data_IF_723617818396
#
_entry.id   IF_723617818396
#
_cell.length_a   1.000
_cell.length_b   1.000
_cell.length_c   1.000
_cell.angle_alpha   90.00
_cell.angle_beta   90.00
_cell.angle_gamma   90.00
#
_symmetry.space_group_name_H-M   'P 1'
#
loop_
_entity.id
_entity.type
_entity.pdbx_description
1 polymer ?
#
# COMPACT_ATOMS: atom_id res chain seq x y z
N UNK A 1 -11.05 11.06 16.65
CA UNK A 1 -11.79 11.09 16.07
C UNK A 1 -12.73 11.73 14.91
N UNK A 2 -13.34 11.27 14.28
CA UNK A 2 -13.94 11.66 13.43
C UNK A 2 -14.17 13.09 13.21
N UNK A 3 -13.67 13.81 11.98
CA UNK A 3 -13.87 15.66 11.80
C UNK A 3 -15.18 15.38 10.92
N UNK A 4 -15.77 16.50 11.29
CA UNK A 4 -16.79 16.48 10.35
C UNK A 4 -16.84 17.37 9.61
N UNK A 5 -17.08 17.11 7.80
CA UNK A 5 -16.66 18.22 7.04
C UNK A 5 -17.78 19.16 6.79
N UNK A 6 -17.03 20.57 6.46
CA UNK A 6 -17.90 21.98 6.51
C UNK A 6 -18.57 21.53 4.92
N UNK A 7 -18.05 21.07 4.05
CA UNK A 7 -18.51 20.88 2.49
C UNK A 7 -19.61 19.91 2.30
N UNK A 8 -19.85 18.37 3.22
CA UNK A 8 -20.27 17.14 3.22
C UNK A 8 -20.99 16.45 4.55
N UNK A 9 -21.91 15.86 3.94
CA UNK A 9 -22.42 14.96 4.87
C UNK A 9 -21.70 13.70 5.61
N UNK A 10 -20.37 13.64 5.06
CA UNK A 10 -19.63 12.40 5.33
C UNK A 10 -18.15 13.15 6.06
N UNK A 11 -17.81 12.47 6.99
CA UNK A 11 -16.43 12.97 7.87
C UNK A 11 -15.68 12.70 7.00
N UNK A 12 -14.69 13.70 6.93
CA UNK A 12 -13.52 13.46 6.69
C UNK A 12 -12.30 12.40 7.13
N UNK A 13 -11.93 11.90 5.83
CA UNK A 13 -11.27 10.08 6.62
C UNK A 13 -10.08 10.24 7.12
N UNK A 14 -9.07 11.02 6.73
CA UNK A 14 -8.06 11.64 7.47
C UNK A 14 -8.01 13.35 7.31
N UNK A 15 -7.72 14.11 8.61
CA UNK A 15 -7.58 15.61 8.84
C UNK A 15 -6.20 15.60 8.12
N UNK A 16 -5.77 16.74 7.47
CA UNK A 16 -4.33 16.91 7.13
C UNK A 16 -3.87 17.72 8.62
N UNK A 17 -2.43 16.89 8.85
CA UNK A 17 -1.34 17.02 9.96
C UNK A 17 -1.01 18.05 9.20
N UNK A 18 0.43 18.16 10.00
CA UNK A 18 1.80 18.80 10.04
C UNK A 18 2.38 18.35 9.31
N UNK A 19 2.29 16.62 9.91
CA UNK A 19 3.30 15.67 9.33
C UNK A 19 2.93 14.87 7.39
N UNK A 20 2.05 15.46 7.67
CA UNK A 20 1.90 14.87 6.01
C UNK A 20 1.55 16.45 5.02
N UNK A 21 1.89 17.92 5.79
CA UNK A 21 2.11 18.90 4.20
C UNK A 21 4.04 18.11 4.57
N UNK A 22 4.78 18.37 5.73
CA UNK A 22 5.97 18.07 5.82
C UNK A 22 6.75 16.61 4.68
N UNK A 23 5.53 15.47 4.74
CA UNK A 23 6.14 14.59 3.67
C UNK A 23 5.77 14.65 2.57
N UNK A 24 4.97 15.82 2.03
CA UNK A 24 4.40 16.00 0.81
C UNK A 24 3.05 15.61 0.56
N UNK A 25 2.48 14.91 1.47
CA UNK A 25 1.44 14.11 1.03
C UNK A 25 -0.39 14.83 1.52
N UNK A 26 -0.59 15.76 1.52
CA UNK A 26 -1.09 16.83 1.66
C UNK A 26 -1.78 16.88 0.08
N UNK A 27 -3.01 17.22 0.28
CA UNK A 27 -4.06 17.41 -1.10
C UNK A 27 -3.40 16.31 -2.33
N UNK A 28 -2.59 15.14 -2.15
CA UNK A 28 -2.09 14.08 -3.44
C UNK A 28 -2.18 12.81 -2.97
N UNK A 29 -2.10 12.32 -4.55
CA UNK A 29 -2.21 10.56 -4.17
C UNK A 29 -3.76 10.06 -3.76
N UNK A 30 -4.30 8.76 -3.30
CA UNK A 30 -5.20 8.06 -2.97
C UNK A 30 -5.73 8.34 -1.39
N UNK A 31 -4.41 8.02 -0.54
CA UNK A 31 -4.66 7.42 1.00
C UNK A 31 -4.88 9.05 1.74
N UNK A 32 -4.22 9.80 1.74
CA UNK A 32 -4.51 11.04 2.25
C UNK A 32 -4.65 12.92 1.91
N UNK A 33 -5.45 11.80 0.47
CA UNK A 33 -6.00 13.52 -0.24
C UNK A 33 -7.37 13.96 0.14
N UNK A 34 -7.58 15.13 0.43
CA UNK A 34 -8.81 15.60 1.00
C UNK A 34 -9.12 16.81 0.01
N UNK A 35 -8.55 16.43 -1.22
CA UNK A 35 -9.10 17.41 -2.49
C UNK A 35 -10.01 16.65 -3.11
N UNK A 36 -11.07 16.87 -3.50
CA UNK A 36 -12.23 15.94 -3.84
C UNK A 36 -11.82 15.91 -5.45
N UNK A 37 -11.24 16.58 -6.20
CA UNK A 37 -11.26 16.96 -7.69
C UNK A 37 -9.94 16.21 -7.60
N UNK A 38 -8.96 16.76 -7.16
CA UNK A 38 -7.80 15.70 -7.21
C UNK A 38 -7.95 14.10 -6.59
N UNK A 39 -8.51 14.13 -5.61
CA UNK A 39 -8.52 12.40 -5.05
C UNK A 39 -9.49 11.63 -6.37
N UNK A 40 -10.35 12.41 -7.13
CA UNK A 40 -11.44 11.59 -7.95
C UNK A 40 -10.43 11.26 -9.10
N UNK A 41 -9.49 12.11 -9.82
CA UNK A 41 -8.71 12.03 -10.59
C UNK A 41 -7.50 11.10 -10.60
N UNK A 42 -6.72 11.05 -9.15
CA UNK A 42 -5.86 9.97 -8.73
C UNK A 42 -6.37 8.61 -8.94
N UNK A 43 -7.50 8.41 -7.67
CA UNK A 43 -8.67 6.94 -8.10
C UNK A 43 -8.60 6.54 -9.06
N UNK A 44 -9.04 7.30 -10.21
CA UNK A 44 -9.41 6.39 -11.61
C UNK A 44 -7.98 6.12 -12.31
N UNK A 45 -6.66 7.04 -12.06
CA UNK A 45 -6.00 6.77 -12.89
C UNK A 45 -5.24 5.22 -11.93
N UNK A 46 -5.37 5.21 -10.85
CA UNK A 46 -4.77 4.09 -9.53
C UNK A 46 -5.34 2.79 -10.03
N UNK A 47 -7.11 3.30 -9.99
CA UNK A 47 -7.80 2.19 -10.08
C UNK A 47 -7.40 1.20 -11.54
N UNK A 48 -7.51 2.35 -12.85
CA UNK A 48 -7.12 1.67 -13.80
C UNK A 48 -5.79 0.88 -14.17
N UNK A 49 -4.93 1.37 -13.58
CA UNK A 49 -3.62 0.59 -13.34
C UNK A 49 -3.60 -0.34 -12.45
N UNK A 50 -3.75 -0.44 -11.56
CA UNK A 50 -3.55 -1.85 -10.61
C UNK A 50 -4.85 -2.92 -11.55
N UNK A 51 -6.06 -2.75 -11.90
CA UNK A 51 -7.52 -3.42 -11.88
C UNK A 51 -6.83 -4.17 -13.32
N UNK A 52 -5.72 -3.72 -14.04
CA UNK A 52 -5.49 -4.64 -15.27
C UNK A 52 -5.23 -5.47 -15.43
N UNK A 53 -5.96 -6.71 -15.94
CA UNK A 53 -5.68 -7.96 -15.82
C UNK A 53 -4.26 -8.70 -15.80
N UNK A 54 -3.57 -7.72 -16.88
CA UNK A 54 -1.84 -7.48 -17.32
C UNK A 54 -1.12 -7.48 -15.82
N UNK A 55 -1.55 -6.62 -15.01
CA UNK A 55 -1.05 -6.40 -13.26
C UNK A 55 -1.47 -7.24 -12.84
N UNK A 56 -2.44 -7.72 -12.55
CA UNK A 56 -3.06 -8.82 -11.74
C UNK A 56 -2.06 -10.18 -11.94
N UNK A 57 -2.17 -10.67 -13.10
CA UNK A 57 -1.08 -11.54 -13.53
C UNK A 57 -0.03 -11.69 -13.58
N UNK A 58 0.75 -10.36 -13.50
CA UNK A 58 2.33 -9.99 -13.13
C UNK A 58 2.41 -10.26 -11.79
N UNK A 59 1.39 -9.50 -11.08
CA UNK A 59 1.74 -9.70 -9.42
C UNK A 59 1.36 -10.92 -8.69
N UNK A 60 0.49 -11.49 -9.58
CA UNK A 60 0.68 -13.31 -8.89
C UNK A 60 1.81 -13.92 -9.03
N UNK A 61 2.67 -13.88 -10.50
CA UNK A 61 3.94 -14.05 -11.00
C UNK A 61 4.94 -13.96 -10.26
N UNK A 62 4.73 -12.59 -9.97
CA UNK A 62 6.21 -12.02 -8.86
C UNK A 62 5.87 -12.81 -7.38
N UNK A 63 4.34 -12.59 -6.77
CA UNK A 63 4.80 -13.14 -5.32
C UNK A 63 4.76 -14.65 -4.96
N UNK A 64 4.21 -15.54 -6.71
CA UNK A 64 5.12 -17.22 -6.63
C UNK A 64 6.22 -16.68 -6.66
N UNK A 65 7.52 -16.17 -7.82
CA UNK A 65 8.46 -16.20 -7.38
C UNK A 65 9.70 -15.55 -6.38
N UNK A 66 8.97 -14.59 -5.51
CA UNK A 66 9.42 -14.25 -4.34
C UNK A 66 9.41 -15.09 -3.49
N UNK A 67 7.98 -15.84 -3.02
CA UNK A 67 7.98 -16.66 -2.43
C UNK A 67 8.79 -17.81 -2.20
N UNK A 68 8.82 -18.66 -3.19
CA UNK A 68 10.17 -19.49 -3.88
C UNK A 68 11.02 -19.18 -3.56
N UNK A 69 11.41 -18.11 -3.63
CA UNK A 69 13.03 -17.60 -3.39
C UNK A 69 13.04 -17.63 -1.82
N UNK A 70 11.88 -17.23 -0.89
CA UNK A 70 11.83 -17.00 0.97
C UNK A 70 12.00 -18.19 1.01
N UNK A 71 11.17 -19.10 0.24
CA UNK A 71 10.99 -21.16 0.85
C UNK A 71 12.19 -21.48 0.60
N UNK A 72 13.17 -20.96 -0.29
CA UNK A 72 14.71 -21.24 -0.75
C UNK A 72 15.63 -21.33 0.40
N UNK A 73 15.59 -19.86 0.97
CA UNK A 73 16.40 -19.72 1.98
C UNK A 73 15.58 -19.89 3.27
N UNK A 74 14.41 -20.31 3.71
CA UNK A 74 14.10 -20.99 4.88
C UNK A 74 14.64 -22.39 4.76
N UNK A 75 14.43 -23.23 3.62
CA UNK A 75 15.21 -24.80 3.67
C UNK A 75 16.67 -25.05 4.06
N UNK A 76 17.37 -23.99 3.75
CA UNK A 76 18.41 -23.47 3.79
C UNK A 76 19.01 -23.27 5.25
N UNK A 77 18.13 -22.76 6.42
CA UNK A 77 17.85 -22.60 7.49
C UNK A 77 18.78 -24.17 8.56
N UNK A 78 17.69 -25.23 7.80
CA UNK A 78 17.66 -26.01 8.50
C UNK A 78 16.69 -26.03 9.85
N UNK A 79 16.73 -27.98 10.17
CA UNK A 79 15.52 -27.96 11.51
C UNK A 79 16.08 -26.85 12.48
N UNK A 80 15.35 -27.02 13.67
CA UNK A 80 14.83 -25.83 14.66
C UNK A 80 15.81 -24.31 14.44
N UNK A 81 15.15 -23.70 13.44
CA UNK A 81 15.59 -22.45 13.26
C UNK A 81 14.22 -21.41 13.64
N UNK A 82 14.32 -20.66 14.46
CA UNK A 82 12.97 -19.62 14.66
C UNK A 82 13.04 -18.30 13.50
N UNK A 83 11.47 -18.62 13.26
CA UNK A 83 11.61 -17.85 11.99
C UNK A 83 10.64 -16.22 12.36
N UNK A 84 11.78 -15.24 12.10
CA UNK A 84 10.74 -13.93 12.43
C UNK A 84 10.24 -13.76 10.90
N UNK A 85 8.68 -14.08 11.22
CA UNK A 85 7.98 -13.58 10.50
C UNK A 85 7.81 -12.46 9.63
N UNK A 86 7.71 -11.29 10.82
CA UNK A 86 8.19 -9.90 10.93
C UNK A 86 9.06 -9.60 9.83
N UNK A 87 10.45 -9.76 9.97
CA UNK A 87 11.47 -9.85 9.03
C UNK A 87 11.20 -10.13 8.00
N UNK A 88 10.99 -11.45 7.89
CA UNK A 88 10.74 -12.12 6.33
C UNK A 88 9.36 -11.17 5.96
N UNK A 89 8.42 -11.22 6.08
CA UNK A 89 7.50 -9.78 5.36
C UNK A 89 7.77 -8.68 5.41
N UNK A 90 8.71 -8.20 5.83
CA UNK A 90 9.32 -6.69 5.32
C UNK A 90 10.23 -6.92 3.67
N UNK A 91 10.81 -8.13 4.16
CA UNK A 91 12.00 -8.18 2.78
C UNK A 91 11.41 -8.67 1.48
N UNK A 92 9.92 -9.46 1.57
CA UNK A 92 8.73 -9.96 0.61
C UNK A 92 8.73 -8.43 0.39
N UNK A 93 7.82 -7.42 0.69
CA UNK A 93 7.48 -6.64 0.45
C UNK A 93 8.13 -5.45 -0.35
N UNK A 94 9.43 -5.57 -0.11
CA UNK A 94 10.26 -4.42 -0.33
C UNK A 94 11.63 -4.69 -1.13
N UNK A 95 11.40 -5.65 -2.01
CA UNK A 95 12.42 -6.50 -3.43
C UNK A 95 11.95 -6.37 -4.62
#
# INVERSE_FOLDING_TARGET
>A
MNISSTKSKYPIRLPNSEGFVEYGFDGVGVAFNNDLQSWKYNRQFFSQAMMSPSFNYQALKWTNELWNEMESYWNNLGEDHELDLIKWLRRFEMK
#
